data_IF_878236896241
#
_entry.id   IF_878236896241
#
_cell.length_a   1.000
_cell.length_b   1.000
_cell.length_c   1.000
_cell.angle_alpha   90.00
_cell.angle_beta   90.00
_cell.angle_gamma   90.00
#
_symmetry.space_group_name_H-M   'P 1'
#
loop_
_entity.id
_entity.type
_entity.pdbx_description
1 polymer ?
#
# COMPACT_ATOMS: atom_id res chain seq x y z
N UNK A 1 -54.27 48.94 -14.63
CA UNK A 1 -52.63 49.44 -14.82
C UNK A 1 -51.87 48.38 -15.21
N UNK A 2 -51.18 49.04 -16.50
CA UNK A 2 -50.05 48.44 -17.55
C UNK A 2 -48.94 47.29 -17.12
N UNK A 3 -48.91 46.34 -17.99
CA UNK A 3 -47.87 45.64 -18.23
C UNK A 3 -46.47 46.30 -18.12
N UNK A 4 -45.49 46.06 -17.54
CA UNK A 4 -43.95 46.33 -18.34
C UNK A 4 -43.04 45.55 -18.40
N UNK A 5 -41.98 45.04 -19.08
CA UNK A 5 -41.30 44.21 -19.36
C UNK A 5 -39.16 44.58 -19.43
N UNK A 6 -39.22 43.12 -19.79
CA UNK A 6 -37.81 42.99 -20.21
C UNK A 6 -36.69 44.41 -19.49
N UNK A 7 -35.54 43.86 -19.15
CA UNK A 7 -33.87 44.75 -18.91
C UNK A 7 -33.06 43.83 -18.87
N UNK A 8 -32.17 43.60 -19.51
CA UNK A 8 -31.70 42.80 -19.79
C UNK A 8 -30.15 43.64 -19.71
N UNK A 9 -28.99 43.97 -18.73
CA UNK A 9 -27.99 44.46 -18.66
C UNK A 9 -27.33 43.38 -17.67
N UNK A 10 -25.58 42.91 -17.29
CA UNK A 10 -24.65 42.87 -19.07
C UNK A 10 -23.71 43.17 -17.94
N UNK A 11 -22.60 42.07 -18.78
CA UNK A 11 -21.10 41.92 -18.36
C UNK A 11 -20.55 40.81 -19.37
N UNK A 12 -20.11 41.55 -20.56
CA UNK A 12 -19.32 41.13 -21.34
C UNK A 12 -17.61 41.12 -20.81
N UNK A 13 -17.17 40.32 -19.97
CA UNK A 13 -15.68 40.11 -20.04
C UNK A 13 -15.29 40.26 -21.55
N UNK A 14 -14.82 40.62 -22.20
CA UNK A 14 -13.73 40.18 -23.58
C UNK A 14 -12.37 40.06 -22.99
N UNK A 15 -11.65 39.30 -23.43
CA UNK A 15 -10.19 38.58 -22.74
C UNK A 15 -9.77 38.57 -24.19
N UNK A 16 -9.37 39.42 -25.13
CA UNK A 16 -8.13 39.09 -25.73
C UNK A 16 -7.88 37.91 -26.91
N UNK A 17 -7.95 38.18 -28.28
CA UNK A 17 -7.50 37.35 -29.27
C UNK A 17 -6.25 37.04 -28.99
N UNK A 18 -6.32 35.29 -29.64
CA UNK A 18 -5.15 34.99 -29.73
C UNK A 18 -6.01 34.25 -31.32
N UNK A 19 -5.02 33.49 -32.18
CA UNK A 19 -4.95 33.18 -33.65
C UNK A 19 -6.20 32.75 -33.93
N UNK A 20 -7.07 32.82 -35.35
CA UNK A 20 -7.84 31.95 -35.37
C UNK A 20 -7.89 31.01 -36.32
N UNK A 21 -7.81 29.94 -35.29
CA UNK A 21 -8.08 28.31 -35.58
C UNK A 21 -8.94 28.18 -36.30
N UNK A 22 -9.01 27.45 -37.35
CA UNK A 22 -10.01 26.95 -38.41
C UNK A 22 -11.17 26.67 -38.06
N UNK A 23 -12.29 26.95 -38.48
CA UNK A 23 -13.74 26.13 -38.19
C UNK A 23 -13.82 25.06 -38.73
N UNK A 24 -12.60 24.09 -38.28
CA UNK A 24 -13.09 22.40 -39.46
C UNK A 24 -12.74 21.85 -38.12
N UNK A 25 -14.07 20.62 -37.98
CA UNK A 25 -14.08 19.48 -36.86
C UNK A 25 -14.55 20.01 -36.04
N UNK A 26 -15.26 20.67 -35.14
CA UNK A 26 -15.72 21.55 -33.83
C UNK A 26 -17.15 20.59 -33.91
N UNK A 27 -17.76 19.45 -34.55
CA UNK A 27 -18.66 19.23 -34.15
C UNK A 27 -19.08 17.88 -33.71
N UNK A 28 -18.11 17.13 -34.17
CA UNK A 28 -18.15 15.89 -33.70
C UNK A 28 -17.48 15.59 -32.28
N UNK A 29 -16.21 15.95 -32.05
CA UNK A 29 -15.85 16.12 -30.33
C UNK A 29 -16.86 17.40 -29.78
N UNK A 30 -17.01 17.64 -29.81
CA UNK A 30 -17.97 19.06 -29.30
C UNK A 30 -19.16 17.85 -28.73
N UNK A 31 -19.84 16.77 -30.11
CA UNK A 31 -21.06 16.09 -29.41
C UNK A 31 -20.77 15.20 -28.55
N UNK A 32 -19.41 14.61 -28.93
CA UNK A 32 -19.11 13.18 -28.13
C UNK A 32 -18.63 14.27 -26.85
N UNK A 33 -18.07 15.49 -26.61
CA UNK A 33 -17.89 15.60 -25.02
C UNK A 33 -19.37 16.31 -24.81
N UNK A 34 -20.33 16.80 -25.27
CA UNK A 34 -21.72 16.81 -24.82
C UNK A 34 -22.31 15.84 -24.23
N UNK A 35 -22.13 15.02 -24.91
CA UNK A 35 -22.61 13.29 -24.74
C UNK A 35 -21.77 12.96 -23.75
N UNK A 36 -20.72 12.84 -23.17
CA UNK A 36 -20.19 12.60 -22.12
C UNK A 36 -20.05 13.11 -20.89
N UNK A 37 -20.38 14.73 -21.04
CA UNK A 37 -20.81 15.65 -19.74
C UNK A 37 -22.29 15.21 -19.51
N UNK A 38 -23.35 14.97 -20.30
CA UNK A 38 -24.23 14.60 -19.65
C UNK A 38 -24.33 13.45 -19.13
N UNK A 39 -23.74 12.34 -19.83
CA UNK A 39 -23.57 11.13 -19.22
C UNK A 39 -22.85 10.93 -18.03
N UNK A 40 -21.94 11.70 -17.23
CA UNK A 40 -21.43 11.76 -16.53
C UNK A 40 -22.04 12.24 -15.15
N UNK A 41 -22.62 13.87 -15.63
CA UNK A 41 -23.80 14.54 -14.92
C UNK A 41 -24.99 13.82 -14.31
N UNK A 42 -25.45 13.28 -14.91
CA UNK A 42 -26.72 12.32 -14.83
C UNK A 42 -27.13 11.54 -13.78
N UNK A 43 -25.64 10.76 -13.84
CA UNK A 43 -25.66 9.59 -12.91
C UNK A 43 -25.39 10.35 -11.01
N UNK A 44 -24.83 11.53 -11.39
CA UNK A 44 -24.08 11.85 -10.01
C UNK A 44 -25.02 12.69 -9.49
N UNK A 45 -26.09 13.46 -10.34
CA UNK A 45 -27.32 14.40 -9.89
C UNK A 45 -28.41 13.28 -9.08
N UNK A 46 -28.16 11.85 -9.76
CA UNK A 46 -29.20 11.05 -9.27
C UNK A 46 -28.44 10.25 -8.39
N UNK A 47 -27.69 10.48 -8.07
CA UNK A 47 -26.78 9.52 -6.69
C UNK A 47 -26.93 10.91 -6.07
N UNK A 48 -27.12 12.15 -6.26
CA UNK A 48 -26.96 13.15 -5.32
C UNK A 48 -28.30 12.98 -4.89
N UNK A 49 -29.16 12.99 -5.36
CA UNK A 49 -30.74 13.05 -5.13
C UNK A 49 -31.45 12.03 -3.96
N UNK A 50 -30.35 10.61 -4.64
CA UNK A 50 -30.90 9.41 -3.84
C UNK A 50 -30.01 9.33 -2.51
N UNK A 51 -28.90 9.83 -2.36
CA UNK A 51 -28.79 10.44 -0.82
C UNK A 51 -29.39 11.70 0.07
N UNK A 52 -29.44 12.45 -1.18
CA UNK A 52 -30.41 13.67 -0.32
C UNK A 52 -31.94 13.25 0.16
N UNK A 53 -32.29 12.11 -0.16
CA UNK A 53 -33.72 11.80 -0.36
C UNK A 53 -33.99 10.97 0.79
N UNK A 54 -33.04 9.91 1.37
CA UNK A 54 -32.79 9.05 2.29
C UNK A 54 -31.41 9.03 2.91
N UNK A 55 -30.94 9.94 3.50
CA UNK A 55 -29.58 10.08 4.55
C UNK A 55 -29.13 8.63 5.32
N UNK A 56 -29.92 8.46 5.96
CA UNK A 56 -30.12 7.46 6.87
C UNK A 56 -29.84 5.89 6.40
N UNK A 57 -30.37 5.52 5.28
CA UNK A 57 -30.50 3.99 4.55
C UNK A 57 -29.24 4.30 4.01
N UNK A 58 -28.76 5.55 3.09
CA UNK A 58 -27.49 5.10 2.74
C UNK A 58 -26.31 5.15 3.44
N UNK A 59 -26.32 6.03 4.75
CA UNK A 59 -25.41 5.60 5.54
C UNK A 59 -25.37 4.01 5.85
N UNK A 60 -26.50 3.21 6.62
CA UNK A 60 -26.65 2.16 7.15
C UNK A 60 -25.78 1.14 5.44
N UNK A 61 -26.03 1.21 4.55
CA UNK A 61 -25.57 0.26 3.85
C UNK A 61 -24.29 0.95 3.10
N UNK A 62 -23.99 1.87 3.05
CA UNK A 62 -22.05 2.15 3.22
C UNK A 62 -21.30 1.59 4.60
N UNK A 63 -22.25 1.86 5.53
CA UNK A 63 -21.55 1.26 6.52
C UNK A 63 -21.57 -0.28 6.87
N UNK A 64 -22.76 -0.68 6.39
CA UNK A 64 -22.64 -2.88 5.87
C UNK A 64 -21.46 -2.96 4.96
N UNK A 65 -21.39 -2.23 3.89
CA UNK A 65 -20.33 -2.35 2.75
C UNK A 65 -19.13 -2.31 3.72
N UNK A 66 -18.51 -1.38 4.33
CA UNK A 66 -17.26 -1.07 4.50
C UNK A 66 -17.22 -2.51 5.62
N UNK A 67 -18.15 -2.86 6.97
CA UNK A 67 -18.26 -3.68 7.63
C UNK A 67 -17.78 -5.11 6.73
N UNK A 68 -18.53 -5.73 5.72
CA UNK A 68 -18.06 -6.71 4.74
C UNK A 68 -16.68 -6.54 4.55
N UNK A 69 -16.19 -5.67 4.03
CA UNK A 69 -14.63 -5.59 3.04
C UNK A 69 -14.09 -5.88 4.26
N UNK A 70 -14.20 -4.86 5.66
CA UNK A 70 -13.28 -5.15 7.44
C UNK A 70 -12.91 -6.53 6.98
N UNK A 71 -14.44 -7.30 7.40
CA UNK A 71 -14.68 -8.53 7.78
C UNK A 71 -13.37 -9.18 7.30
N UNK A 72 -13.36 -8.84 5.67
CA UNK A 72 -12.25 -9.85 5.11
C UNK A 72 -10.46 -9.36 5.66
N UNK A 73 -10.17 -8.43 6.45
CA UNK A 73 -9.30 -7.95 6.99
C UNK A 73 -8.33 -9.53 7.88
N UNK A 74 -9.53 -9.66 8.58
CA UNK A 74 -9.02 -10.99 9.65
C UNK A 74 -7.99 -11.97 9.12
N UNK A 75 -8.31 -12.46 8.03
CA UNK A 75 -8.05 -13.64 7.27
C UNK A 75 -6.84 -13.33 6.06
N UNK A 76 -6.36 -11.81 6.58
CA UNK A 76 -5.40 -11.57 6.17
C UNK A 76 -3.94 -12.31 6.90
N UNK A 77 -3.16 -12.86 5.94
CA UNK A 77 -2.24 -13.00 6.60
C UNK A 77 -0.68 -12.44 6.43
N UNK A 78 -0.40 -11.93 7.50
CA UNK A 78 0.89 -10.76 7.98
C UNK A 78 2.30 -11.58 7.35
N UNK A 79 2.66 -11.56 6.42
CA UNK A 79 3.96 -12.21 5.98
C UNK A 79 5.12 -11.21 6.18
N UNK A 80 5.78 -11.07 7.23
CA UNK A 80 6.90 -10.87 7.78
C UNK A 80 8.52 -11.24 7.59
N UNK A 81 8.31 -12.13 6.30
CA UNK A 81 9.55 -12.75 5.52
C UNK A 81 10.36 -11.96 5.00
N UNK A 82 11.61 -11.52 4.83
CA UNK A 82 12.23 -10.33 4.01
C UNK A 82 12.65 -10.78 2.97
N UNK A 83 12.72 -11.50 2.77
CA UNK A 83 13.19 -13.02 1.39
C UNK A 83 12.07 -12.76 1.02
N UNK A 84 10.93 -12.64 0.86
CA UNK A 84 9.31 -12.70 0.48
C UNK A 84 8.98 -11.12 0.09
N UNK A 85 9.26 -9.96 0.84
CA UNK A 85 9.04 -8.46 0.36
C UNK A 85 9.97 -8.07 -0.35
N UNK A 86 11.14 -8.56 -0.51
CA UNK A 86 12.52 -7.56 -1.02
C UNK A 86 12.61 -8.17 -2.06
N UNK A 87 12.30 -9.53 -2.65
CA UNK A 87 12.71 -10.43 -3.62
C UNK A 87 11.73 -10.41 -4.70
N UNK A 88 11.62 -10.34 -5.86
CA UNK A 88 10.35 -10.54 -6.96
C UNK A 88 10.12 -12.25 -6.92
N UNK A 89 9.36 -12.50 -6.65
CA UNK A 89 8.43 -13.71 -6.34
C UNK A 89 8.60 -14.40 -8.32
N UNK A 90 9.20 -15.80 -8.45
CA UNK A 90 9.00 -16.37 -9.55
C UNK A 90 10.51 -15.69 -10.59
N UNK A 91 11.43 -15.36 -9.52
CA UNK A 91 12.85 -15.47 -10.83
C UNK A 91 13.93 -16.88 -10.48
N UNK A 92 14.59 -16.44 -11.55
CA UNK A 92 15.39 -18.02 -11.97
C UNK A 92 16.05 -18.61 -10.17
N UNK A 93 16.38 -17.23 -9.54
CA UNK A 93 17.26 -17.57 -8.49
C UNK A 93 16.68 -18.33 -7.77
N UNK A 94 15.42 -18.34 -6.73
CA UNK A 94 14.46 -19.14 -6.35
C UNK A 94 13.98 -20.11 -6.42
N UNK A 95 14.04 -20.40 -8.02
CA UNK A 95 13.93 -21.94 -8.35
C UNK A 95 15.31 -22.76 -8.28
N UNK A 96 16.84 -22.03 -8.64
CA UNK A 96 17.60 -22.57 -7.78
C UNK A 96 17.96 -22.76 -6.66
N UNK A 97 17.78 -21.72 -5.94
CA UNK A 97 17.73 -21.85 -4.13
C UNK A 97 16.67 -23.41 -4.02
N UNK A 98 15.91 -23.25 -4.41
CA UNK A 98 14.76 -24.24 -3.65
C UNK A 98 15.07 -25.88 -4.42
N UNK A 99 15.69 -25.81 -5.63
CA UNK A 99 16.49 -26.82 -5.93
C UNK A 99 17.31 -27.15 -5.14
N UNK A 100 18.50 -26.25 -4.85
CA UNK A 100 19.18 -26.40 -4.12
C UNK A 100 19.21 -27.43 -2.44
N UNK A 101 17.50 -26.53 -1.75
CA UNK A 101 17.48 -26.83 -0.54
C UNK A 101 16.78 -28.50 -0.47
N UNK A 102 16.68 -28.76 -1.35
CA UNK A 102 15.45 -29.92 -1.86
C UNK A 102 17.03 -31.33 -1.57
N UNK A 103 17.97 -30.81 -1.91
CA UNK A 103 18.86 -32.27 -2.13
C UNK A 103 20.05 -31.33 -0.57
N UNK A 104 20.40 -30.17 -0.17
CA UNK A 104 21.09 -29.80 0.82
C UNK A 104 19.87 -28.85 1.66
N UNK A 105 19.38 -29.37 2.78
CA UNK A 105 18.48 -28.30 3.67
C UNK A 105 19.01 -27.94 4.16
N UNK A 106 18.77 -26.95 4.74
CA UNK A 106 19.94 -25.55 5.65
C UNK A 106 19.82 -26.07 6.80
N UNK A 107 20.81 -26.36 7.36
CA UNK A 107 20.93 -27.28 8.38
C UNK A 107 21.73 -26.62 9.70
N UNK A 108 22.33 -25.41 9.08
CA UNK A 108 23.01 -24.49 10.08
C UNK A 108 21.97 -22.77 9.66
N UNK A 109 21.82 -22.12 11.01
CA UNK A 109 21.56 -21.05 11.84
C UNK A 109 22.86 -20.73 12.21
N UNK A 110 23.57 -19.68 11.48
CA UNK A 110 24.62 -19.18 12.02
C UNK A 110 24.35 -17.91 13.04
N UNK A 111 24.63 -17.72 14.02
CA UNK A 111 24.37 -16.71 15.10
C UNK A 111 25.86 -16.67 15.73
N UNK A 112 26.33 -15.34 15.49
CA UNK A 112 27.57 -14.54 15.76
C UNK A 112 27.76 -13.66 16.62
N UNK A 113 28.34 -13.51 17.39
CA UNK A 113 28.47 -12.51 18.45
C UNK A 113 29.90 -11.51 18.37
N UNK A 114 30.36 -10.30 18.44
CA UNK A 114 31.81 -9.54 17.96
C UNK A 114 31.96 -8.84 19.23
N UNK A 115 32.94 -9.34 20.16
CA UNK A 115 33.59 -8.84 21.55
C UNK A 115 34.86 -7.77 21.49
N UNK A 116 34.30 -7.02 21.77
CA UNK A 116 35.68 -6.05 22.31
C UNK A 116 36.18 -5.65 23.24
N UNK A 117 37.17 -4.99 23.61
CA UNK A 117 37.68 -5.44 24.50
C UNK A 117 37.81 -3.69 25.32
N UNK A 118 37.08 -3.20 26.40
CA UNK A 118 36.93 -2.21 26.76
C UNK A 118 37.68 -0.82 26.68
N UNK A 119 39.04 -1.38 27.11
CA UNK A 119 39.94 -0.63 27.65
C UNK A 119 41.26 -1.28 26.92
N UNK A 120 41.60 -1.88 25.82
CA UNK A 120 42.91 -2.84 26.19
C UNK A 120 42.80 -3.99 24.85
N UNK A 121 43.74 -4.87 25.11
CA UNK A 121 43.56 -5.77 23.82
C UNK A 121 43.32 -7.27 24.71
N UNK A 122 42.21 -7.62 23.52
CA UNK A 122 41.38 -9.03 23.67
C UNK A 122 42.12 -10.14 23.96
N UNK A 123 42.93 -10.17 23.87
CA UNK A 123 44.26 -11.19 23.83
C UNK A 123 44.43 -11.66 24.91
N UNK A 124 44.24 -10.81 26.31
CA UNK A 124 44.89 -11.08 27.30
C UNK A 124 44.14 -12.26 27.75
N UNK A 125 44.72 -12.69 29.29
CA UNK A 125 43.90 -14.10 30.10
C UNK A 125 42.74 -13.84 30.59
N UNK A 126 42.69 -12.94 30.93
CA UNK A 126 41.09 -12.48 31.83
C UNK A 126 40.19 -11.97 30.93
N UNK A 127 40.51 -11.52 29.52
CA UNK A 127 39.41 -11.40 28.66
C UNK A 127 38.66 -12.29 27.92
N UNK A 128 39.66 -13.22 27.56
CA UNK A 128 39.54 -14.82 27.20
C UNK A 128 38.88 -15.73 28.07
N UNK A 129 38.92 -15.27 29.37
CA UNK A 129 38.27 -16.10 30.62
C UNK A 129 36.78 -15.72 30.39
N UNK A 130 36.18 -14.52 30.47
CA UNK A 130 35.25 -13.60 30.26
C UNK A 130 34.33 -14.45 29.09
N UNK A 131 35.17 -14.62 27.91
CA UNK A 131 34.62 -14.82 26.74
C UNK A 131 34.02 -16.26 26.54
N UNK A 132 34.92 -17.00 27.48
CA UNK A 132 34.86 -18.84 27.66
C UNK A 132 33.44 -18.76 28.44
N UNK A 133 33.34 -18.49 29.69
CA UNK A 133 32.65 -18.12 30.57
C UNK A 133 30.85 -17.68 29.89
N UNK A 134 31.20 -16.89 29.23
CA UNK A 134 29.81 -16.24 28.23
C UNK A 134 29.07 -17.32 27.25
N UNK A 135 30.43 -17.88 26.65
CA UNK A 135 30.22 -19.29 25.58
C UNK A 135 29.68 -20.41 26.09
N UNK A 136 30.17 -20.89 27.65
CA UNK A 136 29.38 -21.97 28.19
C UNK A 136 28.43 -21.21 28.73
N UNK A 137 27.83 -19.87 29.50
CA UNK A 137 26.36 -19.30 29.76
C UNK A 137 25.31 -20.10 28.34
N UNK A 138 25.62 -19.48 27.34
CA UNK A 138 24.77 -19.33 26.16
C UNK A 138 24.98 -20.82 25.70
N UNK A 139 25.87 -22.48 25.85
CA UNK A 139 25.68 -23.72 25.26
C UNK A 139 24.63 -24.62 26.48
N UNK A 140 24.51 -23.40 27.81
CA UNK A 140 24.14 -24.14 29.05
C UNK A 140 22.40 -23.58 28.89
N UNK A 141 21.76 -23.09 27.42
CA UNK A 141 20.66 -22.01 27.64
C UNK A 141 19.42 -23.12 27.44
N UNK A 142 18.87 -23.51 28.29
CA UNK A 142 17.95 -24.51 27.86
C UNK A 142 16.77 -24.18 27.70
N UNK A 143 15.97 -23.86 26.39
CA UNK A 143 14.63 -23.51 26.04
C UNK A 143 13.82 -24.32 26.55
N UNK A 144 13.18 -24.29 27.72
CA UNK A 144 12.08 -25.57 27.95
C UNK A 144 11.27 -25.31 27.21
N UNK A 145 11.03 -26.03 26.43
CA UNK A 145 9.88 -26.15 24.86
C UNK A 145 9.91 -26.78 23.77
N UNK A 146 11.22 -27.20 23.76
CA UNK A 146 11.88 -28.20 22.28
C UNK A 146 13.11 -28.03 22.00
N UNK A 147 13.71 -29.49 21.99
CA UNK A 147 14.99 -29.85 21.99
C UNK A 147 15.57 -29.24 20.93
N UNK A 148 16.35 -28.18 21.12
CA UNK A 148 17.14 -27.48 19.92
C UNK A 148 18.52 -28.73 19.57
N UNK A 149 18.34 -29.47 18.21
CA UNK A 149 19.05 -30.43 18.02
C UNK A 149 20.35 -29.15 17.43
N UNK A 150 21.35 -29.42 17.99
CA UNK A 150 22.43 -28.52 17.32
C UNK A 150 23.11 -29.46 16.23
#
# INVERSE_FOLDING_TARGET
FSTGAMGSGGNQIQGTEGPAADPVDASFFDKVAATMDQNIQEPFTRLGFIVGSSPIRIMAVAALICATLASGMGQLTTENRPDKLWIPQGTRAMRDERRYEMYFPRAVVVSYFIAEGKDGDILTSEAMGDILDLHQEVENITINGGTLDL
#
